data_IF_890615296120
#
_entry.id   IF_890615296120
#
_cell.length_a   1.000
_cell.length_b   1.000
_cell.length_c   1.000
_cell.angle_alpha   90.00
_cell.angle_beta   90.00
_cell.angle_gamma   90.00
#
_symmetry.space_group_name_H-M   'P 1'
#
loop_
_entity.id
_entity.type
_entity.pdbx_description
1 polymer ?
#
# COMPACT_ATOMS: atom_id res chain seq x y z
N UNK A 1 23.38 84.48 56.42
CA UNK A 1 22.96 83.29 56.30
C UNK A 1 21.99 82.50 55.13
N UNK A 2 21.70 83.31 53.95
CA UNK A 2 21.36 82.81 53.01
C UNK A 2 22.11 82.33 51.70
N UNK A 3 22.95 81.59 51.44
CA UNK A 3 23.81 81.32 50.11
C UNK A 3 24.45 79.74 50.48
N UNK A 4 24.19 79.17 51.68
CA UNK A 4 24.66 77.76 51.56
C UNK A 4 23.34 76.86 51.03
N UNK A 5 22.21 77.24 51.21
CA UNK A 5 20.88 76.39 51.40
C UNK A 5 20.53 76.59 49.72
N UNK A 6 20.69 77.47 48.78
CA UNK A 6 20.52 77.43 47.36
C UNK A 6 22.18 76.76 46.38
N UNK A 7 22.87 76.17 47.08
CA UNK A 7 24.17 75.63 46.60
C UNK A 7 23.71 74.26 46.37
N UNK A 8 23.24 73.58 47.67
CA UNK A 8 22.83 72.43 48.05
C UNK A 8 21.74 71.90 47.07
N UNK A 9 20.46 72.77 46.88
CA UNK A 9 19.30 72.34 45.89
C UNK A 9 20.02 72.34 44.48
N UNK A 10 20.70 73.10 44.12
CA UNK A 10 21.26 73.14 42.18
C UNK A 10 21.97 71.97 42.12
N UNK A 11 22.86 71.36 43.10
CA UNK A 11 23.62 70.42 42.82
C UNK A 11 22.57 69.09 43.26
N UNK A 12 21.32 69.02 43.68
CA UNK A 12 20.70 68.18 43.91
C UNK A 12 19.68 67.82 42.74
N UNK A 13 20.04 68.63 42.08
CA UNK A 13 18.97 68.63 40.82
C UNK A 13 19.92 68.55 39.52
N UNK A 14 21.29 68.72 39.77
CA UNK A 14 22.21 68.34 38.63
C UNK A 14 22.30 66.87 38.81
N UNK A 15 22.36 66.31 39.79
CA UNK A 15 22.58 65.08 40.04
C UNK A 15 20.85 64.40 39.66
N UNK A 16 20.28 64.68 40.01
CA UNK A 16 18.70 64.22 39.55
C UNK A 16 18.47 63.75 38.44
N UNK A 17 19.00 64.98 37.58
CA UNK A 17 19.03 64.98 36.18
C UNK A 17 19.95 64.12 35.38
N UNK A 18 20.85 64.06 36.19
CA UNK A 18 21.97 62.99 35.34
C UNK A 18 21.18 61.66 36.13
N UNK A 19 20.85 61.28 36.51
CA UNK A 19 20.26 59.68 36.93
C UNK A 19 19.03 59.64 35.76
N UNK A 20 18.28 60.38 35.28
CA UNK A 20 17.11 60.74 34.63
C UNK A 20 17.83 60.51 33.04
N UNK A 21 19.21 60.64 32.80
CA UNK A 21 19.11 60.93 31.52
C UNK A 21 19.62 59.67 31.22
N UNK A 22 20.83 59.24 32.42
CA UNK A 22 21.28 57.85 32.63
C UNK A 22 19.98 56.57 32.31
N UNK A 23 18.83 56.71 33.29
CA UNK A 23 17.78 55.75 32.86
C UNK A 23 17.13 55.92 31.91
N UNK A 24 16.87 57.13 30.87
CA UNK A 24 16.19 57.30 29.71
C UNK A 24 17.29 56.60 28.62
N UNK A 25 18.35 56.84 28.76
CA UNK A 25 19.49 56.52 27.86
C UNK A 25 19.57 54.72 27.98
N UNK A 26 19.23 54.49 29.21
CA UNK A 26 19.02 52.98 29.12
C UNK A 26 18.01 52.15 28.74
N UNK A 27 16.34 52.90 28.48
CA UNK A 27 15.66 52.34 28.19
C UNK A 27 15.58 52.56 27.05
N UNK A 28 16.27 53.22 25.94
CA UNK A 28 16.50 53.97 24.01
C UNK A 28 17.47 52.55 23.95
N UNK A 29 18.15 51.90 25.03
CA UNK A 29 19.05 51.06 24.50
C UNK A 29 18.60 50.12 24.23
N UNK A 30 17.94 49.81 25.51
CA UNK A 30 17.17 48.39 25.63
C UNK A 30 16.04 47.95 24.50
N UNK A 31 15.39 49.04 24.36
CA UNK A 31 14.31 49.34 23.37
C UNK A 31 14.57 48.93 21.89
N UNK A 32 15.90 49.68 21.63
CA UNK A 32 16.91 49.38 20.21
C UNK A 32 17.13 47.88 20.17
N UNK A 33 17.84 47.44 21.53
CA UNK A 33 18.35 45.86 21.44
C UNK A 33 16.55 44.93 20.82
N UNK A 34 16.02 45.05 21.80
CA UNK A 34 14.47 44.58 21.59
C UNK A 34 14.09 44.69 20.13
N UNK A 35 13.87 45.74 19.27
CA UNK A 35 13.77 45.94 18.30
C UNK A 35 14.48 45.14 16.94
N UNK A 36 15.85 45.16 17.39
CA UNK A 36 16.73 44.73 16.57
C UNK A 36 16.60 43.22 16.66
N UNK A 37 16.49 42.43 17.60
CA UNK A 37 16.11 41.19 18.13
C UNK A 37 15.02 40.72 16.93
N UNK A 38 13.73 41.26 17.45
CA UNK A 38 12.24 41.44 16.81
C UNK A 38 12.61 41.13 15.34
N UNK A 39 13.30 41.94 14.67
CA UNK A 39 13.90 42.11 13.20
C UNK A 39 14.49 41.67 12.77
N UNK A 40 15.66 40.76 13.60
CA UNK A 40 16.70 39.63 13.30
C UNK A 40 15.54 37.99 13.28
N UNK A 41 14.61 38.17 14.16
CA UNK A 41 13.75 37.05 13.97
C UNK A 41 12.85 36.83 13.14
N UNK A 42 12.30 38.10 12.91
CA UNK A 42 11.58 37.91 11.37
C UNK A 42 11.96 37.81 10.22
N UNK A 43 13.38 38.15 10.22
CA UNK A 43 13.90 37.71 8.80
C UNK A 43 14.38 36.39 8.75
N UNK A 44 15.31 35.78 9.60
CA UNK A 44 15.18 34.62 10.24
C UNK A 44 13.82 33.64 9.37
N UNK A 45 12.73 33.82 9.90
CA UNK A 45 11.54 32.97 9.94
C UNK A 45 10.82 32.95 8.61
N UNK A 46 11.36 34.28 7.66
CA UNK A 46 10.70 34.88 6.63
C UNK A 46 11.73 33.73 5.65
N UNK A 47 12.71 34.14 5.63
CA UNK A 47 13.89 32.96 4.78
C UNK A 47 13.64 31.24 5.27
N UNK A 48 13.57 31.27 6.27
CA UNK A 48 13.32 29.51 6.43
C UNK A 48 11.80 29.24 5.77
N UNK A 49 10.63 30.14 5.98
CA UNK A 49 9.17 29.90 5.25
C UNK A 49 9.74 29.81 3.69
N UNK A 50 10.62 31.04 3.04
CA UNK A 50 10.47 30.74 1.87
C UNK A 50 11.60 29.36 1.67
N UNK A 51 12.46 29.44 2.11
CA UNK A 51 13.11 27.85 1.68
C UNK A 51 11.71 26.73 2.02
N UNK A 52 11.36 26.32 2.71
CA UNK A 52 9.90 25.41 2.98
C UNK A 52 9.17 25.73 1.86
N UNK A 53 8.51 26.64 1.32
CA UNK A 53 7.62 26.86 0.47
C UNK A 53 9.08 26.19 -1.37
N UNK A 54 10.07 26.71 -1.19
CA UNK A 54 10.44 26.08 -2.32
C UNK A 54 10.64 24.93 -2.96
N UNK A 55 10.75 24.20 -1.28
CA UNK A 55 10.85 22.96 -1.20
C UNK A 55 9.45 22.17 -1.36
N UNK A 56 8.16 22.73 -0.79
CA UNK A 56 7.34 22.19 -1.45
C UNK A 56 7.21 22.03 -3.26
N UNK A 57 7.04 23.18 -3.50
CA UNK A 57 6.65 23.46 -4.79
C UNK A 57 7.91 22.95 -6.10
N UNK A 58 8.68 22.16 -5.18
CA UNK A 58 9.66 21.25 -6.16
C UNK A 58 9.15 19.55 -5.69
N UNK A 59 8.57 19.18 -4.58
CA UNK A 59 7.90 17.95 -4.47
C UNK A 59 6.30 17.78 -4.95
N UNK A 60 5.83 19.27 -5.20
CA UNK A 60 4.64 19.25 -5.96
C UNK A 60 5.03 18.77 -7.48
N UNK A 61 6.20 19.54 -8.01
CA UNK A 61 6.36 19.13 -9.27
C UNK A 61 7.13 17.69 -9.66
N UNK A 62 7.57 17.07 -9.18
CA UNK A 62 8.01 15.49 -8.40
C UNK A 62 6.75 14.58 -8.37
N UNK A 63 5.79 15.22 -7.59
CA UNK A 63 4.50 14.29 -7.56
C UNK A 63 3.44 14.19 -8.99
N UNK A 64 3.65 15.17 -9.14
CA UNK A 64 3.13 15.68 -10.70
C UNK A 64 3.41 15.09 -12.35
N UNK A 65 5.03 14.72 -12.25
CA UNK A 65 5.42 14.15 -13.26
C UNK A 65 5.47 12.53 -12.68
N UNK A 66 5.67 12.27 -11.78
CA UNK A 66 4.93 10.52 -11.02
C UNK A 66 3.63 10.25 -11.26
N UNK A 67 2.96 11.38 -11.64
CA UNK A 67 1.34 10.60 -12.10
C UNK A 67 1.24 10.96 -13.39
N UNK A 68 2.08 12.02 -14.33
CA UNK A 68 1.72 11.70 -15.56
C UNK A 68 2.94 10.69 -16.21
N UNK A 69 3.83 10.12 -15.21
CA UNK A 69 4.67 9.02 -15.79
C UNK A 69 3.55 7.62 -15.41
N UNK A 70 2.97 7.47 -14.69
CA UNK A 70 2.55 6.72 -14.11
C UNK A 70 0.96 6.41 -15.15
N UNK A 71 0.85 7.52 -14.97
CA UNK A 71 -0.79 7.25 -16.27
C UNK A 71 -0.21 7.13 -18.17
N UNK A 72 1.01 7.40 -18.12
CA UNK A 72 1.49 7.03 -19.58
C UNK A 72 1.55 5.20 -19.55
N UNK A 73 2.27 5.41 -18.33
CA UNK A 73 2.43 3.85 -18.31
C UNK A 73 0.70 2.94 -18.05
N UNK A 74 0.54 3.42 -17.42
CA UNK A 74 -0.99 2.32 -17.88
C UNK A 74 -1.55 2.53 -18.55
N UNK A 75 -1.52 3.44 -19.88
CA UNK A 75 -2.00 4.01 -20.92
C UNK A 75 -1.18 2.32 -22.06
N UNK A 76 0.31 2.55 -21.89
CA UNK A 76 1.11 1.33 -22.25
C UNK A 76 0.61 -0.06 -21.82
N UNK A 77 0.24 -0.71 -20.87
CA UNK A 77 0.40 -1.69 -20.47
C UNK A 77 -1.01 -1.45 -20.65
N UNK A 78 -1.85 -0.98 -20.98
CA UNK A 78 -3.49 -1.12 -21.61
C UNK A 78 -3.45 -1.80 -23.03
N UNK A 79 -2.82 -0.72 -23.82
CA UNK A 79 -2.19 -0.83 -25.16
C UNK A 79 -1.54 -2.29 -25.22
N UNK A 80 -0.27 -2.66 -24.73
CA UNK A 80 -0.06 -3.58 -24.56
C UNK A 80 -1.07 -4.89 -24.38
N UNK A 81 -1.98 -4.76 -23.42
CA UNK A 81 -3.25 -6.20 -23.33
C UNK A 81 -4.26 -5.84 -24.38
N UNK A 82 -4.08 -4.95 -24.98
CA UNK A 82 -5.36 -4.99 -26.16
C UNK A 82 -4.47 -5.36 -27.38
N UNK A 83 -2.96 -5.02 -27.55
CA UNK A 83 -2.56 -6.01 -28.50
C UNK A 83 -2.32 -7.70 -28.07
N UNK A 84 -2.21 -7.90 -27.16
CA UNK A 84 -2.09 -9.34 -26.64
C UNK A 84 -3.89 -9.89 -27.12
N UNK A 85 -4.89 -9.56 -26.90
CA UNK A 85 -5.84 -9.74 -27.14
C UNK A 85 -6.42 -10.21 -28.26
N UNK A 86 -5.88 -9.23 -29.25
CA UNK A 86 -6.15 -9.30 -30.77
C UNK A 86 -4.75 -10.39 -31.34
N UNK A 87 -3.84 -10.49 -30.62
CA UNK A 87 -3.35 -11.88 -30.87
C UNK A 87 -3.44 -13.58 -30.31
N UNK A 88 -4.48 -13.21 -29.33
CA UNK A 88 -4.70 -14.59 -28.90
C UNK A 88 -6.24 -14.31 -29.77
N UNK A 89 -7.19 -13.53 -30.27
CA UNK A 89 -8.07 -13.29 -30.91
C UNK A 89 -7.82 -13.93 -32.16
N UNK A 90 -6.83 -13.76 -32.90
CA UNK A 90 -6.39 -13.92 -34.43
C UNK A 90 -5.76 -15.43 -34.81
N UNK A 91 -4.51 -16.41 -33.05
CA UNK A 91 -4.87 -17.32 -32.48
C UNK A 91 -6.20 -18.19 -32.31
N UNK A 92 -6.93 -19.07 -33.40
CA UNK A 92 -7.92 -20.23 -32.78
C UNK A 92 -7.64 -20.63 -31.79
N UNK A 93 -7.19 -19.76 -30.67
CA UNK A 93 -6.89 -20.75 -29.13
C UNK A 93 -8.85 -20.73 -28.95
N UNK A 94 -9.27 -22.33 -29.67
CA UNK A 94 -10.22 -23.05 -28.81
C UNK A 94 -9.39 -22.80 -27.56
N UNK A 95 -9.81 -22.21 -26.87
CA UNK A 95 -9.60 -22.52 -25.11
C UNK A 95 -9.79 -24.43 -25.33
N UNK A 96 -8.91 -25.11 -24.96
CA UNK A 96 -8.84 -26.24 -24.46
C UNK A 96 -9.90 -26.48 -22.99
N UNK A 97 -11.57 -26.92 -23.67
CA UNK A 97 -12.54 -26.87 -22.21
C UNK A 97 -11.43 -27.27 -21.34
N UNK A 98 -11.54 -26.93 -20.10
CA UNK A 98 -11.07 -27.65 -19.35
C UNK A 98 -11.07 -28.75 -18.64
N UNK A 99 -10.14 -29.98 -18.15
CA UNK A 99 -10.68 -30.83 -17.80
C UNK A 99 -11.33 -30.76 -15.94
N UNK A 100 -12.80 -31.48 -16.54
CA UNK A 100 -13.52 -31.22 -15.48
C UNK A 100 -13.22 -32.36 -14.09
N UNK A 101 -13.36 -32.00 -12.83
CA UNK A 101 -13.29 -32.89 -11.88
C UNK A 101 -14.25 -33.47 -10.85
N UNK A 102 -14.70 -34.44 -10.49
CA UNK A 102 -15.31 -34.85 -9.46
C UNK A 102 -14.72 -34.03 -7.98
N UNK A 103 -15.27 -32.99 -7.76
CA UNK A 103 -15.28 -32.53 -6.56
C UNK A 103 -16.47 -31.28 -6.08
N UNK A 104 -16.63 -30.76 -5.00
CA UNK A 104 -17.88 -29.77 -4.79
C UNK A 104 -17.43 -28.95 -5.28
N UNK A 105 -17.33 -28.31 -6.58
CA UNK A 105 -17.61 -27.44 -7.00
C UNK A 105 -18.15 -27.54 -8.26
N UNK A 106 -19.54 -26.52 -9.23
CA UNK A 106 -20.44 -26.77 -9.93
C UNK A 106 -19.49 -26.79 -11.34
N UNK A 107 -19.29 -27.57 -12.35
CA UNK A 107 -18.94 -27.14 -13.64
C UNK A 107 -18.65 -25.73 -14.07
N UNK A 108 -20.03 -25.06 -13.96
CA UNK A 108 -19.87 -23.83 -14.12
C UNK A 108 -18.50 -23.13 -13.56
N UNK A 109 -18.72 -22.99 -12.04
CA UNK A 109 -17.49 -22.41 -11.70
C UNK A 109 -16.41 -22.94 -11.76
N UNK A 110 -15.52 -24.54 -12.37
CA UNK A 110 -14.87 -25.01 -12.48
C UNK A 110 -14.10 -24.23 -13.74
N UNK A 111 -15.56 -24.16 -15.07
CA UNK A 111 -14.98 -23.47 -16.20
C UNK A 111 -14.76 -21.73 -16.09
N UNK A 112 -15.31 -20.90 -14.95
CA UNK A 112 -15.55 -20.11 -14.61
C UNK A 112 -13.79 -19.48 -13.87
N UNK A 113 -13.37 -20.45 -12.88
CA UNK A 113 -12.38 -20.99 -12.60
C UNK A 113 -10.63 -20.78 -13.74
N UNK A 114 -11.44 -21.75 -14.53
CA UNK A 114 -10.39 -22.03 -15.72
C UNK A 114 -10.34 -20.56 -16.65
N UNK A 115 -11.40 -19.98 -16.88
CA UNK A 115 -10.88 -18.65 -17.47
C UNK A 115 -10.91 -17.29 -17.02
N UNK A 116 -10.73 -17.53 -15.52
CA UNK A 116 -10.02 -16.63 -14.69
C UNK A 116 -8.56 -16.77 -14.57
N UNK A 117 -8.64 -18.38 -14.55
CA UNK A 117 -6.50 -18.23 -15.01
C UNK A 117 -6.11 -18.22 -16.61
N UNK A 118 -6.80 -18.32 -17.55
CA UNK A 118 -6.70 -18.04 -18.63
C UNK A 118 -6.14 -16.22 -18.39
N UNK A 119 -7.23 -15.58 -18.26
CA UNK A 119 -7.41 -14.01 -17.53
C UNK A 119 -6.29 -13.56 -17.64
N UNK A 120 -5.90 -14.49 -16.33
CA UNK A 120 -4.79 -14.05 -15.56
C UNK A 120 -3.04 -14.19 -16.08
N UNK A 121 -3.27 -14.94 -16.72
CA UNK A 121 -2.10 -15.65 -17.62
C UNK A 121 -1.31 -16.77 -16.93
N UNK A 122 -2.30 -17.63 -16.44
CA UNK A 122 -2.26 -18.92 -15.62
C UNK A 122 -2.74 -20.19 -15.69
N UNK A 123 -3.09 -20.50 -17.01
CA UNK A 123 -3.86 -21.37 -17.02
C UNK A 123 -3.36 -22.79 -16.55
N UNK A 124 -2.10 -23.22 -16.69
CA UNK A 124 -1.63 -24.30 -15.91
C UNK A 124 -1.12 -24.43 -14.64
N UNK A 125 -2.01 -23.37 -14.19
CA UNK A 125 -2.01 -23.82 -12.95
C UNK A 125 -3.61 -23.65 -11.94
N UNK A 126 -4.49 -24.07 -13.34
CA UNK A 126 -5.96 -24.20 -13.29
C UNK A 126 -5.89 -25.36 -11.57
N UNK A 127 -5.50 -26.69 -11.91
CA UNK A 127 -5.86 -27.31 -10.87
C UNK A 127 -5.19 -26.84 -9.46
N UNK A 128 -3.87 -26.38 -9.62
CA UNK A 128 -3.38 -25.38 -8.23
C UNK A 128 -4.50 -24.74 -7.08
N UNK A 129 -5.65 -23.63 -7.92
CA UNK A 129 -6.06 -22.88 -7.88
C UNK A 129 -7.50 -23.82 -7.67
N UNK A 130 -7.88 -25.37 -8.20
CA UNK A 130 -8.83 -25.53 -7.28
C UNK A 130 -8.54 -26.05 -6.01
N UNK A 131 -6.91 -26.66 -5.70
CA UNK A 131 -6.66 -27.08 -4.51
C UNK A 131 -6.65 -26.09 -3.08
N UNK A 132 -6.49 -24.80 -3.95
CA UNK A 132 -6.50 -23.67 -2.94
C UNK A 132 -7.82 -23.63 -2.52
N UNK A 133 -8.78 -23.93 -3.41
CA UNK A 133 -10.24 -23.37 -3.06
C UNK A 133 -10.72 -24.69 -1.58
N UNK A 134 -9.87 -25.80 -2.03
CA UNK A 134 -10.05 -27.19 -1.60
C UNK A 134 -9.34 -26.88 0.58
N UNK A 135 -8.34 -26.45 0.55
CA UNK A 135 -7.74 -26.32 1.04
C UNK A 135 -7.85 -25.07 2.26
N UNK A 136 -8.55 -24.29 1.32
CA UNK A 136 -8.72 -23.16 2.59
C UNK A 136 -10.18 -22.77 2.88
N UNK A 137 -11.52 -23.68 2.50
CA UNK A 137 -12.61 -23.53 2.31
C UNK A 137 -13.33 -24.79 1.88
N UNK A 138 -12.76 -25.94 2.13
CA UNK A 138 -13.09 -27.43 1.26
C UNK A 138 -15.06 -26.81 0.30
N UNK A 139 -14.63 -25.73 -0.36
CA UNK A 139 -14.70 -25.35 -1.65
C UNK A 139 -16.50 -24.98 -0.94
N UNK A 140 -16.43 -24.01 0.26
CA UNK A 140 -17.58 -23.67 0.96
C UNK A 140 -17.56 -21.70 0.27
N UNK A 141 -18.53 -21.51 -0.43
CA UNK A 141 -18.36 -20.10 -0.81
C UNK A 141 -19.06 -18.98 0.20
N UNK A 142 -19.61 -19.46 1.32
CA UNK A 142 -19.79 -18.44 2.40
C UNK A 142 -19.10 -18.55 3.83
N UNK A 143 -18.07 -19.30 3.71
CA UNK A 143 -17.19 -19.42 5.37
C UNK A 143 -17.01 -17.86 5.03
N UNK A 144 -16.97 -17.80 6.62
CA UNK A 144 -15.96 -16.90 7.03
C UNK A 144 -15.34 -17.36 8.00
N UNK A 145 -13.47 -16.92 8.04
CA UNK A 145 -12.86 -17.78 9.32
C UNK A 145 -12.57 -16.93 10.48
N UNK A 146 -12.51 -17.16 11.69
CA UNK A 146 -11.96 -16.20 12.68
C UNK A 146 -10.92 -15.38 13.05
N UNK A 147 -10.54 -15.39 11.45
CA UNK A 147 -9.72 -14.13 11.44
C UNK A 147 -10.25 -13.41 10.02
N UNK A 148 -10.85 -13.02 9.84
CA UNK A 148 -11.43 -12.98 8.76
C UNK A 148 -11.09 -12.44 7.38
N UNK A 149 -11.18 -13.73 7.32
CA UNK A 149 -11.05 -14.27 5.66
C UNK A 149 -11.91 -14.95 5.30
N UNK A 150 -12.58 -14.34 4.31
CA UNK A 150 -14.27 -14.71 3.47
C UNK A 150 -14.03 -15.39 2.29
N UNK A 151 -15.45 -16.23 2.29
CA UNK A 151 -15.16 -17.12 0.74
C UNK A 151 -14.73 -18.02 0.49
N UNK A 152 -14.81 -18.67 -1.22
CA UNK A 152 -14.19 -20.07 -1.38
C UNK A 152 -12.72 -20.26 -1.32
N UNK A 153 -11.94 -18.84 -1.38
CA UNK A 153 -10.83 -18.88 -1.46
C UNK A 153 -9.69 -17.94 -0.29
N UNK A 154 -10.70 -17.72 0.73
CA UNK A 154 -10.54 -17.11 1.84
C UNK A 154 -9.60 -15.88 1.92
N UNK A 155 -10.58 -14.90 1.16
CA UNK A 155 -9.66 -13.61 0.75
C UNK A 155 -10.10 -12.77 2.17
N UNK A 156 -8.78 -12.26 2.96
CA UNK A 156 -8.99 -11.90 3.95
C UNK A 156 -8.77 -10.10 4.16
N UNK A 157 -9.99 -9.32 5.00
CA UNK A 157 -10.74 -8.43 4.91
C UNK A 157 -9.70 -7.68 4.61
N UNK A 158 -8.38 -7.14 4.96
CA UNK A 158 -7.70 -6.71 5.19
C UNK A 158 -7.19 -6.24 3.68
N UNK A 159 -7.29 -7.19 2.50
CA UNK A 159 -7.36 -6.91 1.00
C UNK A 159 -8.60 -6.49 0.31
N UNK A 160 -9.68 -6.63 1.05
CA UNK A 160 -10.80 -6.17 0.28
C UNK A 160 -11.15 -4.72 -0.52
N UNK A 161 -10.57 -3.60 0.59
CA UNK A 161 -10.76 -2.26 -0.45
C UNK A 161 -9.47 -2.32 -1.72
N UNK A 162 -8.70 -2.43 -1.25
CA UNK A 162 -7.63 -2.20 -2.82
C UNK A 162 -8.26 -3.29 -3.95
N UNK A 163 -9.23 -4.86 -3.39
CA UNK A 163 -9.11 -5.62 -4.58
C UNK A 163 -10.82 -4.77 -5.01
N UNK A 164 -11.47 -4.39 -4.39
CA UNK A 164 -12.37 -3.59 -4.99
C UNK A 164 -12.01 -2.75 -5.71
N UNK A 165 -11.06 -1.46 -5.46
CA UNK A 165 -10.62 -1.01 -6.24
C UNK A 165 -10.18 -1.07 -7.61
N UNK A 166 -9.98 -2.19 -7.32
CA UNK A 166 -8.84 -2.41 -8.77
C UNK A 166 -9.81 -3.32 -10.12
N UNK A 167 -10.69 -4.62 -9.10
CA UNK A 167 -11.68 -5.38 -9.81
C UNK A 167 -12.92 -5.10 -9.91
N UNK A 168 -13.31 -4.05 -9.44
CA UNK A 168 -14.63 -3.38 -9.12
C UNK A 168 -15.21 -4.03 -8.18
N UNK A 169 -16.87 -3.96 -8.21
CA UNK A 169 -17.60 -3.95 -7.30
C UNK A 169 -17.63 -5.57 -6.87
N UNK A 170 -17.22 -6.34 -5.74
CA UNK A 170 -16.46 -7.33 -5.44
C UNK A 170 -17.44 -7.99 -4.42
N UNK A 171 -18.20 -8.73 -4.16
CA UNK A 171 -18.67 -9.79 -2.78
C UNK A 171 -18.21 -10.71 -2.61
N UNK A 172 -17.42 -10.73 -1.61
CA UNK A 172 -16.15 -12.03 -1.38
C UNK A 172 -16.94 -13.27 -0.58
N UNK A 173 -18.28 -12.78 -0.70
CA UNK A 173 -18.88 -14.26 -0.30
C UNK A 173 -19.69 -14.86 -1.84
N UNK A 174 -19.73 -14.06 -2.40
CA UNK A 174 -19.97 -14.77 -3.93
C UNK A 174 -19.16 -15.16 -4.39
N UNK A 175 -19.46 -16.54 -4.92
CA UNK A 175 -18.53 -17.66 -5.18
C UNK A 175 -17.40 -17.13 -6.28
N UNK A 176 -18.36 -16.38 -7.23
CA UNK A 176 -17.20 -16.08 -8.42
C UNK A 176 -16.99 -14.50 -8.44
N UNK A 177 -17.35 -14.06 -7.60
CA UNK A 177 -16.58 -12.94 -7.49
C UNK A 177 -15.11 -12.95 -6.37
N UNK A 178 -15.22 -13.92 -5.55
CA UNK A 178 -14.21 -14.70 -4.67
C UNK A 178 -13.24 -14.99 -5.17
N UNK A 179 -13.19 -16.27 -6.42
CA UNK A 179 -12.89 -17.12 -7.11
C UNK A 179 -12.10 -16.02 -8.00
N UNK A 180 -12.74 -14.97 -8.82
CA UNK A 180 -11.99 -14.16 -9.16
C UNK A 180 -10.74 -13.29 -8.58
N UNK A 181 -11.15 -12.66 -7.35
CA UNK A 181 -10.34 -12.10 -6.06
C UNK A 181 -9.12 -13.19 -6.02
N UNK A 182 -9.20 -14.23 -5.95
CA UNK A 182 -8.62 -15.53 -5.44
C UNK A 182 -7.38 -15.80 -6.27
N UNK A 183 -8.22 -15.80 -7.22
CA UNK A 183 -7.16 -15.85 -9.12
C UNK A 183 -6.54 -14.79 -9.48
N UNK A 184 -6.77 -13.41 -9.37
CA UNK A 184 -6.07 -12.30 -8.96
C UNK A 184 -4.43 -12.52 -8.07
N UNK A 185 -5.22 -12.47 -7.24
CA UNK A 185 -3.95 -12.39 -6.25
C UNK A 185 -2.69 -13.52 -6.22
N UNK A 186 -3.39 -15.07 -6.74
CA UNK A 186 -2.58 -15.95 -6.30
C UNK A 186 -1.62 -15.87 -8.08
N UNK A 187 -2.51 -15.48 -8.77
CA UNK A 187 -1.75 -15.08 -10.31
C UNK A 187 -0.60 -14.25 -10.45
N UNK A 188 -0.54 -13.25 -9.41
CA UNK A 188 0.63 -11.76 -9.14
C UNK A 188 1.57 -12.97 -8.60
N UNK A 189 1.29 -13.42 -7.71
CA UNK A 189 2.75 -13.89 -6.89
C UNK A 189 3.43 -15.33 -7.45
N UNK A 190 2.42 -15.86 -8.30
CA UNK A 190 2.98 -16.97 -9.53
C UNK A 190 4.16 -16.50 -10.36
N UNK A 191 3.68 -15.56 -10.80
CA UNK A 191 4.13 -14.43 -11.95
C UNK A 191 5.53 -14.23 -11.49
N UNK A 192 5.30 -13.38 -10.43
CA UNK A 192 6.13 -12.68 -9.53
C UNK A 192 7.43 -13.34 -8.79
N UNK A 193 6.88 -14.56 -7.87
CA UNK A 193 7.97 -15.55 -7.79
C UNK A 193 8.84 -16.57 -8.45
N UNK A 194 7.91 -17.09 -9.58
CA UNK A 194 8.39 -18.43 -10.71
C UNK A 194 8.08 -19.75 -9.83
N UNK A 195 7.86 -19.63 -8.84
CA UNK A 195 7.69 -21.00 -7.93
C UNK A 195 6.21 -21.12 -7.03
N UNK A 196 5.80 -22.31 -7.12
CA UNK A 196 4.64 -22.56 -6.67
C UNK A 196 4.45 -22.70 -5.38
N UNK A 197 5.56 -22.82 -4.34
CA UNK A 197 5.44 -22.65 -3.06
C UNK A 197 5.75 -21.74 -2.50
N UNK A 198 6.57 -20.93 -3.25
CA UNK A 198 6.56 -19.35 -2.73
C UNK A 198 5.29 -18.47 -3.02
N UNK A 199 5.25 -18.69 -4.33
CA UNK A 199 3.22 -18.03 -4.36
C UNK A 199 2.69 -18.62 -3.29
N UNK A 200 2.67 -19.41 -2.97
CA UNK A 200 1.62 -20.22 -1.82
C UNK A 200 2.04 -19.86 -0.53
N UNK A 201 2.89 -19.90 -0.06
CA UNK A 201 3.48 -19.04 1.21
C UNK A 201 2.99 -17.43 1.44
N UNK A 202 3.66 -16.80 0.25
CA UNK A 202 2.81 -15.91 -0.01
C UNK A 202 1.26 -15.12 0.31
N UNK A 203 0.35 -16.00 -0.26
CA UNK A 203 -0.95 -16.19 -0.45
C UNK A 203 -1.34 -16.33 1.16
N UNK A 204 -1.04 -17.41 1.66
CA UNK A 204 -1.13 -17.68 3.13
C UNK A 204 -0.73 -16.64 4.20
N UNK A 205 0.68 -16.42 4.20
CA UNK A 205 0.99 -15.43 5.49
C UNK A 205 1.53 -14.25 4.86
N UNK A 206 1.03 -13.81 3.75
CA UNK A 206 1.59 -12.27 3.33
C UNK A 206 3.09 -12.38 2.85
N UNK A 207 3.26 -11.98 1.90
CA UNK A 207 4.85 -11.50 1.23
C UNK A 207 5.84 -11.30 2.43
N UNK A 208 5.32 -10.82 2.83
CA UNK A 208 6.14 -10.43 4.69
C UNK A 208 6.87 -11.33 5.23
N UNK A 209 5.77 -11.91 5.84
CA UNK A 209 5.80 -13.73 6.57
C UNK A 209 6.99 -14.67 5.69
N UNK A 210 6.01 -14.70 4.38
CA UNK A 210 7.08 -15.85 3.67
C UNK A 210 8.19 -15.27 3.48
N UNK A 211 8.60 -13.76 2.95
CA UNK A 211 10.09 -13.36 3.06
C UNK A 211 10.80 -13.85 4.66
N UNK A 212 10.62 -14.06 5.51
CA UNK A 212 11.20 -14.00 6.71
C UNK A 212 11.54 -15.35 6.72
N UNK A 213 10.42 -16.23 6.09
CA UNK A 213 10.81 -17.68 6.02
C UNK A 213 11.67 -18.16 5.16
N UNK A 214 11.61 -17.47 3.99
CA UNK A 214 12.07 -17.71 2.89
C UNK A 214 14.06 -17.08 3.67
N UNK A 215 14.48 -16.38 4.41
CA UNK A 215 15.66 -16.01 4.99
C UNK A 215 16.03 -16.72 5.55
N UNK A 216 15.29 -17.36 6.30
CA UNK A 216 15.60 -18.28 7.48
C UNK A 216 15.58 -20.00 6.72
N UNK A 217 15.72 -20.20 5.20
CA UNK A 217 15.98 -20.89 4.60
C UNK A 217 15.12 -22.02 4.15
N UNK A 218 13.62 -21.24 4.70
CA UNK A 218 12.41 -22.38 4.95
C UNK A 218 11.57 -22.37 3.14
N UNK A 219 11.25 -22.46 2.12
CA UNK A 219 10.83 -22.30 0.99
C UNK A 219 9.59 -23.11 0.68
N UNK A 220 9.06 -23.59 1.96
CA UNK A 220 8.12 -24.43 1.83
C UNK A 220 7.32 -24.32 3.42
N UNK A 221 6.17 -24.45 3.46
CA UNK A 221 5.12 -24.54 4.59
C UNK A 221 4.37 -25.78 4.26
N UNK A 222 3.45 -25.94 5.68
CA UNK A 222 2.62 -26.93 5.34
C UNK A 222 1.43 -26.46 4.80
N UNK A 223 1.37 -25.50 4.86
CA UNK A 223 -0.09 -25.02 4.16
C UNK A 223 0.53 -25.66 1.99
N UNK A 224 1.40 -24.60 1.99
CA UNK A 224 1.81 -25.15 0.13
C UNK A 224 2.18 -26.40 -0.17
N UNK A 225 2.60 -27.02 0.97
CA UNK A 225 2.53 -29.05 0.88
C UNK A 225 1.59 -29.45 0.54
N UNK A 226 0.15 -29.06 1.84
CA UNK A 226 -1.13 -29.34 1.65
C UNK A 226 -1.71 -29.45 0.13
N UNK A 227 -1.16 -28.08 -0.31
CA UNK A 227 -2.20 -27.64 -1.44
C UNK A 227 -0.97 -28.33 -2.60
N UNK A 228 -0.29 -28.49 -2.83
CA UNK A 228 0.62 -29.33 -4.10
C UNK A 228 -0.02 -31.08 -3.58
N UNK A 229 -0.06 -31.38 -2.53
CA UNK A 229 -0.62 -32.45 -2.43
C UNK A 229 -2.31 -32.59 -2.80
N UNK A 230 -3.35 -31.76 -2.28
CA UNK A 230 -4.45 -31.64 -2.80
C UNK A 230 -4.98 -31.31 -4.54
N UNK A 231 -3.83 -30.83 -5.16
CA UNK A 231 -3.91 -30.94 -6.62
C UNK A 231 -2.99 -32.21 -7.39
N UNK A 232 -2.03 -32.51 -6.91
CA UNK A 232 -2.00 -33.99 -7.04
C UNK A 232 -2.88 -35.34 -7.07
N UNK A 233 -3.59 -34.80 -5.89
CA UNK A 233 -4.90 -35.92 -5.87
C UNK A 233 -6.42 -35.04 -6.82
N UNK A 234 -6.57 -34.15 -6.84
CA UNK A 234 -7.52 -33.76 -7.39
C UNK A 234 -6.81 -34.38 -9.39
N UNK A 235 -6.06 -34.06 -9.95
CA UNK A 235 -5.40 -34.35 -11.09
C UNK A 235 -5.30 -36.18 -10.90
N UNK A 236 -5.40 -36.77 -9.73
CA UNK A 236 -5.41 -38.12 -10.20
C UNK A 236 -7.11 -38.16 -9.96
N UNK A 237 -8.11 -38.05 -9.73
CA UNK A 237 -9.59 -38.11 -9.47
C UNK A 237 -9.61 -38.90 -8.14
N UNK A 238 -8.67 -38.62 -7.16
CA UNK A 238 -8.88 -39.13 -5.70
C UNK A 238 -9.23 -37.57 -4.87
N UNK A 239 -10.48 -37.20 -5.21
CA UNK A 239 -10.98 -36.36 -4.14
C UNK A 239 -11.35 -36.94 -2.83
N UNK A 240 -11.39 -36.62 -1.79
CA UNK A 240 -11.66 -36.92 -0.37
C UNK A 240 -12.57 -35.86 0.14
N UNK A 241 -13.79 -35.99 0.84
CA UNK A 241 -14.58 -35.08 1.32
C UNK A 241 -13.58 -35.16 2.67
N UNK A 242 -12.76 -34.07 3.67
CA UNK A 242 -12.15 -34.06 4.56
C UNK A 242 -13.46 -34.00 5.95
#
# INVERSE_FOLDING_TARGET
>A
MSTKYQYGTAARRRRQQKLIRRRITCLVVSAGIMAGSVYAFNQYHTKRVQALQSDIDKLNQQVTELTTRNQELSAALQQSNDKLRLFVDDAEVRAAEPTYYDIPLSKDLQLYTYNKCVEYGIPEYYELVLAMMWQESNYTANLISPTDDYGIMQINSCNHSWLVDLLGPTDFLDASDNINAGVYVISKLLIKYGDEHKALMAYNMGEHGASLNWQAGNYTSNYSRDVVAKREAIEANNYTAD
#
